data_IF_121720204414
#
_entry.id   IF_121720204414
#
_cell.length_a   1.000
_cell.length_b   1.000
_cell.length_c   1.000
_cell.angle_alpha   90.00
_cell.angle_beta   90.00
_cell.angle_gamma   90.00
#
_symmetry.space_group_name_H-M   'P 1'
#
loop_
_entity.id
_entity.type
_entity.pdbx_description
1 polymer ?
#
# COMPACT_ATOMS: atom_id res chain seq x y z
N UNK A 1 -9.56 -21.92 4.44
CA UNK A 1 -8.89 -20.65 3.71
C UNK A 1 -9.42 -19.09 3.60
N UNK A 2 -9.06 -18.25 3.73
CA UNK A 2 -9.26 -17.07 3.14
C UNK A 2 -10.09 -16.99 1.74
N UNK A 3 -11.35 -16.46 1.71
CA UNK A 3 -12.31 -16.15 0.39
C UNK A 3 -11.52 -14.66 -0.61
N UNK A 4 -11.85 -15.30 -1.53
CA UNK A 4 -11.68 -14.60 -2.85
C UNK A 4 -12.66 -13.82 -3.65
N UNK A 5 -13.20 -12.43 -3.15
CA UNK A 5 -13.86 -11.94 -3.88
C UNK A 5 -13.33 -10.97 -4.49
N UNK A 6 -13.95 -11.06 -5.89
CA UNK A 6 -13.50 -9.97 -6.83
C UNK A 6 -14.54 -9.20 -6.98
N UNK A 7 -14.12 -8.03 -7.34
CA UNK A 7 -15.15 -6.91 -6.98
C UNK A 7 -14.80 -5.79 -8.42
N UNK A 8 -15.80 -4.65 -8.45
CA UNK A 8 -15.96 -3.84 -9.51
C UNK A 8 -16.41 -2.89 -8.53
N UNK A 9 -15.83 -1.51 -8.61
CA UNK A 9 -16.57 0.21 -8.59
C UNK A 9 -16.45 1.15 -8.79
N UNK A 10 -17.67 1.98 -8.99
CA UNK A 10 -17.32 3.31 -9.65
C UNK A 10 -16.62 4.15 -8.88
N UNK A 11 -15.09 4.24 -9.74
CA UNK A 11 -14.21 5.45 -9.32
C UNK A 11 -14.65 6.78 -9.94
N UNK A 12 -13.85 7.74 -10.22
CA UNK A 12 -14.12 8.97 -10.42
C UNK A 12 -13.78 8.98 -12.00
N UNK A 13 -12.90 8.06 -12.28
CA UNK A 13 -12.13 7.88 -14.12
C UNK A 13 -13.15 7.00 -14.62
N UNK A 14 -13.87 5.99 -13.51
CA UNK A 14 -14.71 5.20 -14.12
C UNK A 14 -14.60 3.80 -13.17
N UNK A 15 -15.02 2.95 -13.85
CA UNK A 15 -14.89 1.49 -12.81
C UNK A 15 -13.09 0.94 -12.62
N UNK A 16 -13.01 0.56 -11.36
CA UNK A 16 -11.84 0.33 -10.88
C UNK A 16 -12.26 -1.07 -10.32
N UNK A 17 -11.01 -2.26 -11.00
CA UNK A 17 -10.91 -3.15 -10.40
C UNK A 17 -10.52 -3.91 -9.35
N UNK A 18 -10.65 -5.11 -8.32
CA UNK A 18 -9.98 -5.53 -6.85
C UNK A 18 -10.30 -6.81 -6.88
N UNK A 19 -9.76 -7.05 -5.88
CA UNK A 19 -9.93 -8.61 -5.18
C UNK A 19 -10.17 -8.30 -3.42
N UNK A 20 -11.02 -8.55 -2.80
CA UNK A 20 -11.13 -8.62 -1.06
C UNK A 20 -10.48 -10.09 -0.80
N UNK A 21 -9.68 -10.16 -0.36
CA UNK A 21 -9.16 -10.95 0.61
C UNK A 21 -10.17 -11.25 2.05
N UNK A 22 -11.05 -12.17 2.04
CA UNK A 22 -11.34 -11.92 3.28
C UNK A 22 -11.36 -13.34 4.61
N UNK A 23 -11.04 -12.96 5.94
CA UNK A 23 -10.44 -14.23 6.75
C UNK A 23 -11.73 -14.75 6.64
N UNK A 24 -11.46 -16.22 7.28
CA UNK A 24 -12.46 -17.12 7.51
C UNK A 24 -13.67 -16.77 8.58
N UNK A 25 -12.84 -16.10 9.85
CA UNK A 25 -13.67 -15.20 11.00
C UNK A 25 -14.33 -13.79 10.43
N UNK A 26 -14.90 -13.57 11.20
CA UNK A 26 -15.96 -12.08 10.78
C UNK A 26 -14.51 -10.99 11.18
N UNK A 27 -14.09 -10.49 10.13
CA UNK A 27 -12.94 -9.37 9.94
C UNK A 27 -13.42 -7.90 11.00
N UNK A 28 -12.10 -7.77 11.49
CA UNK A 28 -11.84 -6.86 12.60
C UNK A 28 -11.51 -5.42 12.26
N UNK A 29 -10.55 -5.31 10.97
CA UNK A 29 -10.32 -4.05 10.24
C UNK A 29 -10.28 -4.78 9.12
N UNK A 30 -9.44 -3.35 8.02
CA UNK A 30 -9.89 -3.30 6.74
C UNK A 30 -8.36 -2.97 6.28
N UNK A 31 -7.78 -3.72 5.58
CA UNK A 31 -6.67 -2.64 4.82
C UNK A 31 -6.73 -2.95 3.50
N UNK A 32 -6.46 -1.48 3.00
CA UNK A 32 -6.07 -1.21 1.39
C UNK A 32 -5.04 -1.29 1.45
N UNK A 33 -4.27 -2.24 -0.06
CA UNK A 33 -3.17 -2.68 -0.48
C UNK A 33 -2.84 -1.66 -1.76
N UNK A 34 -2.22 -0.87 -2.14
CA UNK A 34 -1.73 -0.43 -3.47
C UNK A 34 -0.35 -0.97 -3.55
N UNK A 35 -0.47 -1.21 -5.15
CA UNK A 35 0.79 -1.71 -5.99
C UNK A 35 1.42 -0.66 -6.57
N UNK A 36 2.92 -0.66 -6.65
CA UNK A 36 3.47 0.10 -7.33
C UNK A 36 3.43 0.43 -8.58
N UNK A 37 4.07 1.38 -9.45
CA UNK A 37 4.09 2.07 -10.60
C UNK A 37 3.43 1.44 -12.03
N UNK A 38 2.10 1.80 -12.28
CA UNK A 38 1.06 1.38 -13.26
C UNK A 38 2.29 1.44 -14.83
N UNK A 39 2.97 2.63 -14.43
CA UNK A 39 3.66 2.71 -16.09
C UNK A 39 5.06 2.01 -16.56
N UNK A 40 5.21 1.05 -15.40
CA UNK A 40 6.53 0.35 -14.83
C UNK A 40 5.91 -1.32 -14.53
N UNK A 41 4.65 -1.69 -15.21
CA UNK A 41 4.34 -3.15 -14.85
C UNK A 41 3.57 -3.31 -13.83
N UNK A 42 3.62 -1.99 -13.12
CA UNK A 42 2.84 -2.22 -11.40
C UNK A 42 1.49 -2.65 -12.17
N UNK A 43 0.91 -3.58 -10.74
CA UNK A 43 -0.63 -4.15 -10.56
C UNK A 43 -0.90 -5.04 -9.51
N UNK A 44 -2.10 -5.32 -8.89
CA UNK A 44 -2.53 -5.98 -7.68
C UNK A 44 -1.90 -7.00 -7.96
N UNK A 45 -1.58 -7.70 -8.43
CA UNK A 45 -1.01 -9.03 -8.57
C UNK A 45 0.52 -8.81 -8.17
N UNK A 46 0.91 -7.78 -8.06
CA UNK A 46 2.41 -7.88 -7.86
C UNK A 46 2.73 -8.79 -6.70
N UNK A 47 4.22 -9.62 -6.15
CA UNK A 47 4.34 -10.39 -5.28
C UNK A 47 4.51 -9.73 -3.86
N UNK A 48 5.10 -8.37 -3.90
CA UNK A 48 4.68 -7.61 -2.52
C UNK A 48 3.64 -6.99 -2.10
N UNK A 49 2.60 -7.11 -3.00
CA UNK A 49 1.16 -6.11 -2.41
C UNK A 49 0.43 -7.61 -2.20
N UNK A 50 1.16 -8.82 -3.12
CA UNK A 50 -0.26 -10.09 -2.74
C UNK A 50 0.45 -10.59 -1.31
N UNK A 51 1.51 -10.30 -0.71
CA UNK A 51 2.29 -10.50 0.47
C UNK A 51 1.71 -9.73 1.32
N UNK A 52 1.53 -8.49 1.57
CA UNK A 52 0.97 -7.90 2.33
C UNK A 52 -0.54 -7.91 2.41
N UNK A 53 -1.46 -8.14 1.37
CA UNK A 53 -2.83 -8.93 1.66
C UNK A 53 -2.95 -10.28 2.34
N UNK A 54 -1.51 -11.03 2.11
CA UNK A 54 -1.96 -12.22 2.77
C UNK A 54 -1.40 -12.10 4.40
N UNK A 55 -0.66 -11.25 4.73
CA UNK A 55 -0.52 -10.48 6.26
C UNK A 55 -1.53 -10.93 6.68
N UNK A 56 -2.25 -8.91 6.31
CA UNK A 56 -3.44 -8.82 6.71
C UNK A 56 -4.21 -9.80 7.04
N UNK A 57 -4.80 -10.84 6.21
CA UNK A 57 -5.71 -11.49 6.11
C UNK A 57 -5.52 -12.53 7.21
N UNK A 58 -4.32 -13.01 7.53
CA UNK A 58 -3.67 -13.66 8.39
C UNK A 58 -3.87 -13.13 10.23
N UNK A 59 -3.78 -11.82 10.09
CA UNK A 59 -4.71 -11.05 11.00
C UNK A 59 -5.65 -10.78 11.81
N UNK A 60 -6.74 -10.90 10.49
CA UNK A 60 -7.95 -11.00 10.47
C UNK A 60 -8.35 -10.01 10.18
N UNK A 61 -7.74 -9.69 9.14
CA UNK A 61 -8.18 -7.89 8.25
C UNK A 61 -9.02 -8.68 7.31
N UNK A 62 -9.67 -7.62 6.47
CA UNK A 62 -10.18 -8.15 5.57
C UNK A 62 -9.09 -7.59 4.43
N UNK A 63 -8.48 -7.86 3.35
CA UNK A 63 -7.37 -6.79 2.99
C UNK A 63 -7.74 -6.67 1.52
N UNK A 64 -7.93 -5.60 1.01
CA UNK A 64 -8.30 -5.07 -0.72
C UNK A 64 -7.24 -5.05 -1.49
N UNK A 65 -6.88 -5.54 -2.37
CA UNK A 65 -6.27 -5.27 -3.55
C UNK A 65 -6.62 -4.70 -4.81
N UNK A 66 -6.38 -3.63 -5.01
CA UNK A 66 -6.80 -3.03 -6.19
C UNK A 66 -6.10 -2.74 -7.23
N UNK A 67 -6.59 -2.82 -8.93
CA UNK A 67 -5.54 -1.78 -10.12
C UNK A 67 -6.19 -0.17 -10.17
N UNK A 68 -5.13 0.63 -9.87
CA UNK A 68 -5.39 1.83 -9.82
C UNK A 68 -5.76 2.40 -11.83
N UNK A 69 -6.14 3.25 -12.24
CA UNK A 69 -6.56 3.56 -13.07
C UNK A 69 -5.56 3.73 -14.20
N UNK A 70 -6.51 3.27 -15.36
CA UNK A 70 -5.66 2.57 -16.60
C UNK A 70 -4.87 1.17 -16.41
N UNK A 71 -4.98 0.51 -15.16
CA UNK A 71 -3.98 -0.74 -15.08
C UNK A 71 -5.30 -2.13 -15.15
N UNK A 72 -4.85 -2.94 -15.80
CA UNK A 72 -5.55 -3.91 -16.25
C UNK A 72 -7.11 -3.78 -16.57
N UNK A 73 -8.57 -3.86 -15.79
CA UNK A 73 -9.56 -3.78 -16.38
C UNK A 73 -10.14 -2.40 -15.77
N UNK A 74 -9.07 -1.98 -14.61
CA UNK A 74 -9.53 -0.52 -14.19
C UNK A 74 -9.57 0.72 -15.23
N UNK A 75 -10.44 1.31 -15.40
CA UNK A 75 -10.63 2.63 -16.57
C UNK A 75 -9.77 3.97 -16.49
N UNK A 76 -9.56 4.32 -17.05
CA UNK A 76 -8.69 5.61 -17.28
C UNK A 76 -7.81 5.58 -17.51
N UNK A 77 -6.70 6.74 -16.87
CA UNK A 77 -5.67 6.75 -17.24
C UNK A 77 -4.44 7.28 -16.11
N UNK A 78 -3.06 6.49 -16.04
CA UNK A 78 -2.22 7.47 -14.68
C UNK A 78 -2.34 8.42 -14.50
N UNK A 79 -2.50 9.21 -13.52
CA UNK A 79 -2.42 10.57 -12.98
C UNK A 79 -1.05 11.32 -12.32
N UNK A 80 -0.04 10.52 -12.16
CA UNK A 80 0.93 11.27 -11.57
C UNK A 80 0.93 10.79 -9.92
N UNK A 81 -0.14 10.03 -9.51
CA UNK A 81 -0.38 10.00 -7.62
C UNK A 81 -1.27 10.80 -7.74
N UNK A 82 -2.26 12.00 -8.09
CA UNK A 82 -3.44 12.67 -8.39
C UNK A 82 -4.94 11.38 -8.10
N UNK A 83 -5.10 11.19 -9.40
CA UNK A 83 -6.24 10.53 -9.59
C UNK A 83 -6.03 9.03 -9.06
N UNK A 84 -4.64 8.60 -8.77
CA UNK A 84 -4.50 7.31 -7.86
C UNK A 84 -5.03 7.55 -6.20
N UNK A 85 -5.24 8.88 -5.77
CA UNK A 85 -5.93 9.12 -4.62
C UNK A 85 -7.25 9.06 -4.46
N UNK A 86 -7.84 9.35 -5.17
CA UNK A 86 -9.06 9.52 -5.66
C UNK A 86 -9.63 7.89 -5.92
N UNK A 87 -7.95 6.88 -6.93
CA UNK A 87 -9.35 5.76 -6.91
C UNK A 87 -8.85 5.02 -5.28
N UNK A 88 -8.14 5.33 -4.19
CA UNK A 88 -7.69 4.68 -2.88
C UNK A 88 -8.79 5.05 -2.24
N UNK A 89 -9.71 6.19 -2.44
CA UNK A 89 -10.62 6.94 -1.32
C UNK A 89 -12.07 6.41 -1.90
N UNK A 90 -11.98 5.76 -3.41
CA UNK A 90 -13.02 4.89 -4.08
C UNK A 90 -13.11 3.51 -3.10
N UNK A 91 -12.04 3.42 -3.21
CA UNK A 91 -11.75 1.37 -2.87
C UNK A 91 -12.20 1.60 -1.16
N UNK A 92 -11.74 2.25 -0.41
CA UNK A 92 -12.36 2.93 1.40
C UNK A 92 -13.57 2.59 1.44
N UNK A 93 -13.96 3.65 0.16
CA UNK A 93 -15.52 4.00 0.68
C UNK A 93 -16.51 2.51 0.62
N UNK A 94 -15.97 1.83 -0.46
CA UNK A 94 -16.45 0.56 -1.20
C UNK A 94 -16.36 -0.70 0.15
N UNK A 95 -14.96 -0.54 0.66
CA UNK A 95 -14.95 -1.83 1.97
C UNK A 95 -15.82 -1.08 2.95
N UNK A 96 -15.85 -0.05 3.46
CA UNK A 96 -16.81 0.56 4.81
C UNK A 96 -17.99 -0.04 3.98
N UNK A 97 -18.73 0.16 3.54
CA UNK A 97 -19.95 0.11 2.88
C UNK A 97 -20.18 -1.39 3.01
N UNK A 98 -19.32 -2.41 2.61
CA UNK A 98 -19.21 -3.87 2.51
C UNK A 98 -19.39 -4.67 4.08
N UNK A 99 -18.18 -3.99 4.61
CA UNK A 99 -17.57 -4.47 5.68
C UNK A 99 -17.73 -3.62 7.10
N UNK A 100 -18.05 -2.82 7.04
CA UNK A 100 -18.50 -1.58 8.29
C UNK A 100 -17.51 -0.64 8.48
N UNK A 101 -17.63 0.14 9.94
CA UNK A 101 -16.92 1.32 9.98
C UNK A 101 -15.54 0.67 10.54
N UNK A 102 -14.73 -0.13 10.14
CA UNK A 102 -13.79 -1.18 11.07
C UNK A 102 -12.54 -0.01 11.20
N UNK A 103 -11.55 -0.20 12.09
CA UNK A 103 -10.18 0.20 11.54
C UNK A 103 -9.60 -0.30 10.23
N UNK A 104 -8.92 1.32 9.81
CA UNK A 104 -8.39 1.48 8.82
C UNK A 104 -7.23 1.31 8.41
N UNK A 105 -6.50 0.19 7.54
CA UNK A 105 -4.89 0.41 7.62
C UNK A 105 -4.76 0.46 5.98
N UNK A 106 -3.82 1.60 5.53
CA UNK A 106 -3.32 1.81 4.20
C UNK A 106 -2.21 1.02 4.12
N UNK A 107 -1.82 0.47 3.15
CA UNK A 107 -0.92 0.08 2.97
C UNK A 107 0.12 0.41 1.30
N UNK A 108 1.41 0.20 1.42
CA UNK A 108 1.12 0.66 -0.13
C UNK A 108 2.67 -0.06 -0.31
N UNK A 109 3.06 -0.47 -1.64
CA UNK A 109 4.91 -0.73 -1.99
C UNK A 109 4.75 0.32 -3.33
N UNK A 110 6.16 1.06 -2.71
CA UNK A 110 6.94 1.95 -3.76
C UNK A 110 5.81 3.21 -4.35
N UNK A 111 5.73 3.27 -5.65
CA UNK A 111 4.52 4.29 -6.21
C UNK A 111 3.54 4.46 -4.84
N UNK A 112 2.45 2.98 -5.12
CA UNK A 112 1.64 2.63 -4.25
C UNK A 112 1.72 3.41 -2.79
N UNK A 113 3.05 2.87 -2.09
CA UNK A 113 3.57 3.94 -1.09
C UNK A 113 3.11 5.42 -0.58
N UNK A 114 3.76 5.95 -1.91
CA UNK A 114 3.14 7.80 -1.93
C UNK A 114 2.18 8.34 -1.99
N UNK A 115 1.09 6.85 -2.88
CA UNK A 115 -0.20 7.45 -2.92
C UNK A 115 -1.19 7.27 -1.66
N UNK A 116 -0.59 5.77 -1.01
CA UNK A 116 -1.53 5.61 0.20
C UNK A 116 -1.15 6.60 1.57
N UNK A 117 0.45 7.38 1.45
CA UNK A 117 0.89 8.68 2.63
C UNK A 117 0.01 9.70 2.15
N UNK A 118 -0.59 10.24 0.75
CA UNK A 118 -1.18 11.36 0.45
C UNK A 118 -2.72 11.17 0.84
N UNK A 119 -3.31 9.53 0.35
CA UNK A 119 -4.62 9.61 0.77
C UNK A 119 -4.84 9.42 2.24
N UNK A 120 -3.42 9.09 2.86
CA UNK A 120 -3.90 9.06 4.42
C UNK A 120 -4.11 10.42 4.98
N UNK A 121 -3.82 11.35 4.42
CA UNK A 121 -4.04 12.82 5.21
C UNK A 121 -5.39 13.44 5.22
N UNK A 122 -6.33 12.36 4.25
CA UNK A 122 -8.00 12.76 3.95
C UNK A 122 -8.82 11.73 4.91
N UNK A 123 -7.68 10.10 4.63
CA UNK A 123 -8.69 8.96 5.53
C UNK A 123 -8.02 9.07 6.93
N UNK A 124 -7.45 9.61 7.65
CA UNK A 124 -6.72 9.25 9.01
C UNK A 124 -6.87 8.02 9.25
N UNK A 125 -5.93 7.18 8.79
CA UNK A 125 -6.28 5.79 8.98
C UNK A 125 -5.84 5.37 10.36
N UNK A 126 -5.82 4.50 11.03
CA UNK A 126 -5.41 3.76 12.28
C UNK A 126 -4.06 3.33 12.10
N UNK A 127 -3.29 3.06 11.22
CA UNK A 127 -2.10 2.45 10.37
C UNK A 127 -1.79 2.32 9.45
N UNK A 128 -0.43 2.99 8.74
CA UNK A 128 0.17 3.38 7.61
C UNK A 128 1.06 2.38 7.19
N UNK A 129 1.25 1.58 6.50
CA UNK A 129 2.21 0.39 6.05
C UNK A 129 3.40 0.68 4.71
N UNK A 130 4.44 1.63 4.96
CA UNK A 130 4.33 1.55 3.33
C UNK A 130 6.15 0.81 3.10
N UNK A 131 5.77 0.56 2.56
CA UNK A 131 7.27 -1.09 1.96
C UNK A 131 8.11 -0.47 0.63
N UNK A 132 8.97 0.58 0.86
CA UNK A 132 9.76 0.62 0.09
C UNK A 132 9.26 2.15 -0.96
N UNK A 133 8.33 3.29 0.27
CA UNK A 133 7.68 3.93 -0.71
C UNK A 133 8.87 4.94 -1.59
N UNK A 134 8.22 5.37 -2.91
CA UNK A 134 8.64 6.38 -3.40
C UNK A 134 8.98 7.72 -2.91
N UNK A 135 9.96 8.42 -1.96
CA UNK A 135 9.91 9.24 -1.34
C UNK A 135 10.67 10.62 -2.35
N UNK A 136 11.24 10.22 -3.38
CA UNK A 136 11.64 11.62 -4.49
C UNK A 136 11.30 11.50 -5.84
N UNK A 137 11.40 12.03 -6.21
CA UNK A 137 11.46 12.72 -7.52
C UNK A 137 12.87 11.86 -8.60
N UNK A 138 12.84 10.74 -7.83
CA UNK A 138 14.18 10.00 -8.64
C UNK A 138 13.67 8.95 -9.47
N UNK A 139 12.59 8.87 -9.70
CA UNK A 139 11.69 8.38 -11.35
C UNK A 139 11.28 9.09 -12.06
N UNK A 140 11.99 9.33 -13.34
CA UNK A 140 11.88 10.67 -14.21
C UNK A 140 10.03 10.42 -14.38
N UNK A 141 9.37 9.58 -14.08
CA UNK A 141 7.91 9.93 -14.40
C UNK A 141 6.91 10.70 -13.23
N UNK A 142 8.00 11.61 -12.04
CA UNK A 142 7.45 12.12 -11.11
C UNK A 142 7.86 13.88 -11.68
N UNK A 143 7.92 14.36 -12.67
CA UNK A 143 8.63 15.68 -12.80
C UNK A 143 7.52 16.89 -12.26
N UNK A 144 6.38 16.51 -12.61
CA UNK A 144 5.36 17.25 -11.40
C UNK A 144 4.56 16.64 -10.63
N UNK A 145 5.13 15.99 -9.76
CA UNK A 145 4.72 15.36 -8.41
C UNK A 145 5.14 16.36 -7.24
N UNK A 146 3.88 16.02 -6.30
CA UNK A 146 4.53 16.60 -4.79
C UNK A 146 5.52 15.68 -4.51
N UNK A 147 6.14 16.10 -3.40
CA UNK A 147 7.27 15.11 -2.88
C UNK A 147 6.27 14.43 -1.67
N UNK A 148 6.96 13.10 -1.18
CA UNK A 148 6.66 12.63 -0.27
C UNK A 148 5.64 13.53 1.05
N UNK A 149 4.22 13.49 1.74
CA UNK A 149 3.80 14.60 2.23
C UNK A 149 4.49 13.96 3.65
N UNK A 150 3.97 14.58 4.88
CA UNK A 150 4.15 13.62 6.41
C UNK A 150 3.32 13.08 6.72
N UNK A 151 3.63 11.86 7.51
CA UNK A 151 2.74 11.26 7.97
C UNK A 151 2.98 10.70 9.04
N UNK A 152 1.66 10.49 9.49
CA UNK A 152 1.45 10.04 11.24
C UNK A 152 2.73 9.17 12.01
N UNK A 153 2.91 8.96 13.43
CA UNK A 153 3.99 8.32 14.13
C UNK A 153 3.25 7.39 13.99
N UNK A 154 2.21 6.86 13.84
CA UNK A 154 1.90 5.31 13.83
C UNK A 154 2.05 4.55 12.67
N UNK A 155 3.25 5.25 11.64
CA UNK A 155 3.64 4.44 10.46
C UNK A 155 4.74 3.52 10.49
N UNK A 156 4.53 2.13 10.31
CA UNK A 156 5.44 1.62 9.75
C UNK A 156 6.13 1.94 8.75
N UNK A 157 7.54 1.98 8.24
CA UNK A 157 8.54 1.70 7.26
C UNK A 157 9.06 0.54 7.16
N UNK A 158 9.27 0.03 5.71
CA UNK A 158 9.84 -1.03 5.73
C UNK A 158 11.10 -1.25 4.11
N UNK A 159 12.26 -1.25 4.32
CA UNK A 159 13.08 -1.02 3.36
C UNK A 159 14.20 -2.03 3.42
N UNK A 160 14.46 -2.34 1.95
CA UNK A 160 16.00 -3.26 1.75
C UNK A 160 16.84 -2.17 1.28
N UNK A 161 17.99 -2.83 2.35
CA UNK A 161 19.40 -2.14 2.09
C UNK A 161 19.92 -1.71 0.93
N UNK A 162 19.58 -2.98 0.17
CA UNK A 162 20.26 -3.16 -1.76
C UNK A 162 18.98 -2.97 -2.36
N UNK A 163 18.00 -1.67 -2.30
CA UNK A 163 17.33 -1.53 -3.15
C UNK A 163 18.16 -0.27 -3.97
N UNK A 164 17.94 -0.76 -5.19
CA UNK A 164 18.65 -0.25 -6.16
C UNK A 164 17.25 0.88 -7.01
N UNK A 165 16.34 0.78 -6.56
CA UNK A 165 15.10 2.14 -7.77
C UNK A 165 14.63 3.44 -6.47
N UNK A 166 14.88 2.65 -5.08
CA UNK A 166 14.66 3.55 -4.10
C UNK A 166 15.58 3.68 -2.81
N UNK A 167 16.54 4.83 -3.37
CA UNK A 167 18.01 4.54 -2.20
C UNK A 167 17.40 4.71 -0.65
N UNK A 168 17.95 3.46 -0.23
CA UNK A 168 17.40 3.64 1.70
C UNK A 168 17.92 5.16 2.18
N UNK A 169 18.86 6.01 2.25
CA UNK A 169 19.40 7.37 1.91
C UNK A 169 18.61 8.05 1.76
N UNK A 170 17.53 8.48 0.93
CA UNK A 170 16.63 9.27 0.54
C UNK A 170 15.13 9.30 1.20
N UNK A 171 15.00 7.46 1.47
CA UNK A 171 14.21 7.01 2.69
C UNK A 171 14.77 8.02 4.13
N UNK A 172 15.42 7.24 4.52
CA UNK A 172 16.08 7.73 5.94
C UNK A 172 16.52 9.65 5.98
N UNK A 173 16.51 10.31 4.48
CA UNK A 173 16.66 11.88 4.51
C UNK A 173 15.12 12.52 5.05
N UNK A 174 13.59 11.54 4.55
CA UNK A 174 12.92 11.53 4.70
C UNK A 174 12.00 11.30 6.11
N UNK A 175 12.78 10.57 6.04
CA UNK A 175 11.98 9.96 7.56
C UNK A 175 12.16 10.48 8.91
N UNK A 176 14.01 11.11 8.94
CA UNK A 176 14.68 11.77 10.27
C UNK A 176 13.49 12.79 10.39
N UNK A 177 12.87 13.80 9.74
CA UNK A 177 12.37 15.69 10.74
C UNK A 177 11.28 14.92 11.12
N UNK A 178 10.49 13.17 10.78
CA UNK A 178 9.61 12.72 11.11
C UNK A 178 9.16 12.02 12.43
N UNK A 179 11.47 11.75 12.65
CA UNK A 179 11.06 10.89 13.83
C UNK A 179 10.87 9.58 13.53
N UNK A 180 10.18 9.00 12.29
CA UNK A 180 9.95 7.78 12.11
C UNK A 180 11.11 6.64 12.05
N UNK A 181 10.82 4.98 12.87
CA UNK A 181 11.36 4.29 12.71
C UNK A 181 11.28 3.88 11.41
N UNK A 182 12.62 3.18 11.19
CA UNK A 182 12.72 2.00 9.70
C UNK A 182 13.61 0.95 10.05
N UNK A 183 12.56 -0.34 10.03
CA UNK A 183 12.88 -1.43 9.76
C UNK A 183 13.72 -1.58 8.44
N UNK A 184 14.89 -2.16 8.30
CA UNK A 184 15.76 -2.20 7.46
C UNK A 184 15.82 -3.88 7.10
N UNK A 185 15.62 -4.35 5.99
CA UNK A 185 16.23 -5.87 5.12
C UNK A 185 17.16 -5.85 4.80
N UNK A 186 17.93 -6.49 5.27
CA UNK A 186 19.65 -6.85 4.96
C UNK A 186 19.33 -8.21 3.71
N UNK A 187 19.81 -7.54 2.49
CA UNK A 187 20.06 -8.08 1.40
C UNK A 187 18.96 -8.12 0.68
N UNK A 188 18.12 -7.01 0.90
CA UNK A 188 17.03 -7.35 0.21
C UNK A 188 17.04 -6.30 -1.11
N UNK A 189 16.49 -6.04 -1.85
CA UNK A 189 16.56 -5.02 -3.42
C UNK A 189 14.80 -4.66 -3.18
N UNK A 190 14.71 -4.21 -4.55
CA UNK A 190 13.27 -2.93 -4.27
C UNK A 190 12.07 -4.32 -3.87
N UNK A 191 12.05 -4.92 -4.70
CA UNK A 191 11.11 -6.31 -4.98
C UNK A 191 11.29 -7.12 -4.03
N UNK A 192 12.39 -7.65 -2.41
CA UNK A 192 12.44 -8.31 -1.69
C UNK A 192 12.37 -9.34 -2.10
N UNK A 193 13.26 -9.91 -3.64
CA UNK A 193 13.31 -11.13 -4.06
C UNK A 193 13.70 -12.00 -2.92
N UNK A 194 13.39 -13.42 -2.60
CA UNK A 194 14.01 -14.13 -1.94
C UNK A 194 13.75 -13.76 -0.27
N UNK A 195 13.42 -12.39 -0.08
CA UNK A 195 12.76 -12.08 1.50
C UNK A 195 11.24 -11.88 2.04
N UNK A 196 10.32 -11.92 0.83
CA UNK A 196 8.70 -12.11 1.12
C UNK A 196 8.33 -12.69 2.33
N UNK A 197 8.96 -13.49 2.74
CA UNK A 197 8.32 -14.36 4.10
C UNK A 197 9.07 -13.76 5.01
N UNK A 198 9.95 -12.45 5.08
CA UNK A 198 10.31 -12.29 6.82
C UNK A 198 9.77 -10.95 6.50
N UNK A 199 9.10 -10.23 5.21
CA UNK A 199 8.43 -9.17 5.21
C UNK A 199 6.74 -9.25 5.44
N UNK A 200 6.37 -10.75 5.40
CA UNK A 200 5.14 -10.95 5.66
C UNK A 200 4.91 -11.26 7.06
N UNK A 201 6.62 -11.71 7.60
CA UNK A 201 6.39 -12.18 9.11
C UNK A 201 6.84 -10.23 10.22
N UNK A 202 7.42 -9.58 9.37
CA UNK A 202 7.34 -8.06 9.98
C UNK A 202 6.05 -7.33 10.38
N UNK A 203 5.35 -7.71 9.30
CA UNK A 203 4.08 -6.83 9.05
C UNK A 203 3.07 -7.43 10.47
N UNK A 204 2.82 -8.95 10.55
CA UNK A 204 2.14 -9.69 11.59
C UNK A 204 3.00 -9.87 12.31
N UNK A 205 4.08 -9.55 12.90
CA UNK A 205 4.88 -9.14 14.30
C UNK A 205 4.43 -7.71 14.79
N UNK A 206 4.07 -6.66 13.74
CA UNK A 206 3.91 -5.31 14.74
C UNK A 206 2.34 -5.49 14.88
N UNK A 207 1.65 -5.43 14.38
CA UNK A 207 0.29 -5.65 14.67
C UNK A 207 -0.31 -6.75 15.99
N UNK A 208 0.59 -7.85 16.13
CA UNK A 208 0.50 -9.06 17.19
C UNK A 208 0.87 -8.47 18.24
N UNK A 209 2.00 -7.52 18.25
CA UNK A 209 2.75 -6.82 19.85
C UNK A 209 1.30 -5.78 20.10
N UNK A 210 0.44 -5.13 19.29
CA UNK A 210 -0.43 -4.20 19.93
C UNK A 210 -1.67 -4.92 20.35
N UNK A 211 -2.06 -6.30 20.61
CA UNK A 211 -3.51 -7.17 21.10
C UNK A 211 -2.70 -7.31 22.81
#
# INVERSE_FOLDING_TARGET
MPTLKKFFITGTAGNLEGIAHIPDDAPHAIAVVAHPLPTMGGTMGNKVVTTLAKAFVELGFVALRFNFRGVGNSAGKFDQGNGEVEDVLAVVRHARQEYGDLPLILSGFSFGGYVQARAALQLHPQQLVLVAPAVRRSVPLFENSTSMPDVQANTLLIHGDMDEVVELQELLKWARPHELPVIVLAGAGHFFHGRLVQLKQIVIQHFGRQT
#
